data_IF_306409453227
#
_entry.id   IF_306409453227
#
_cell.length_a   1.000
_cell.length_b   1.000
_cell.length_c   1.000
_cell.angle_alpha   90.00
_cell.angle_beta   90.00
_cell.angle_gamma   90.00
#
_symmetry.space_group_name_H-M   'P 1'
#
loop_
_entity.id
_entity.type
_entity.pdbx_description
1 polymer ?
#
# COMPACT_ATOMS: atom_id res chain seq x y z
N UNK A 1 -7.99 -2.40 -11.71
CA UNK A 1 -6.36 -3.45 -11.96
C UNK A 1 -5.44 -2.77 -11.71
N UNK A 2 -4.42 -4.00 -11.78
CA UNK A 2 -3.15 -3.82 -11.36
C UNK A 2 -2.29 -3.07 -12.48
N UNK A 3 -1.44 -2.45 -12.83
CA UNK A 3 -0.32 -2.08 -13.59
C UNK A 3 0.51 -3.31 -13.44
N UNK A 4 1.20 -3.38 -14.42
CA UNK A 4 2.41 -4.14 -14.06
C UNK A 4 3.90 -3.06 -14.10
N UNK A 5 4.51 -3.15 -13.41
CA UNK A 5 5.38 -2.58 -12.66
C UNK A 5 6.86 -3.67 -13.19
N UNK A 6 7.96 -2.27 -13.67
CA UNK A 6 9.42 -3.28 -13.58
C UNK A 6 9.63 -3.40 -12.21
N UNK A 7 10.48 -4.43 -12.37
CA UNK A 7 11.50 -4.77 -11.19
C UNK A 7 12.38 -3.44 -10.57
N UNK A 8 12.72 -2.71 -11.12
CA UNK A 8 13.08 -1.12 -10.60
C UNK A 8 12.17 -0.31 -10.12
N UNK A 9 10.81 -0.20 -10.53
CA UNK A 9 9.57 0.19 -10.00
C UNK A 9 9.00 -0.21 -8.77
N UNK A 10 9.28 -1.75 -8.57
CA UNK A 10 8.78 -2.81 -7.81
C UNK A 10 9.51 -2.40 -6.23
N UNK A 11 10.92 -2.54 -6.46
CA UNK A 11 12.21 -1.71 -5.61
C UNK A 11 11.98 -0.38 -5.09
N UNK A 12 11.50 0.39 -6.09
CA UNK A 12 11.34 1.66 -5.39
C UNK A 12 9.57 1.31 -4.35
N UNK A 13 9.23 1.29 -4.67
CA UNK A 13 7.28 0.94 -4.30
C UNK A 13 8.06 0.46 -2.86
N UNK A 14 8.35 -0.79 -2.50
CA UNK A 14 8.47 -1.27 -1.26
C UNK A 14 9.19 -0.62 -0.29
N UNK A 15 10.64 0.71 -0.76
CA UNK A 15 11.29 0.98 0.00
C UNK A 15 10.35 2.24 0.55
N UNK A 16 9.58 2.93 -0.26
CA UNK A 16 8.86 3.66 -0.08
C UNK A 16 7.61 3.84 0.59
N UNK A 17 6.48 2.14 0.39
CA UNK A 17 5.52 2.15 1.57
C UNK A 17 6.40 1.74 3.07
N UNK A 18 7.52 0.77 2.95
CA UNK A 18 8.10 0.98 4.35
C UNK A 18 8.40 2.03 5.00
N UNK A 19 8.84 3.11 4.35
CA UNK A 19 9.05 4.70 4.93
C UNK A 19 7.92 5.05 5.58
N UNK A 20 6.74 5.33 4.40
CA UNK A 20 5.96 6.00 5.03
C UNK A 20 5.08 4.95 6.34
N UNK A 21 5.09 3.78 6.17
CA UNK A 21 4.71 3.22 7.01
C UNK A 21 5.40 3.18 8.36
N UNK A 22 7.00 3.43 8.76
CA UNK A 22 7.91 3.74 10.17
C UNK A 22 7.68 5.13 10.16
N UNK A 23 7.83 6.02 9.11
CA UNK A 23 7.84 7.80 9.42
C UNK A 23 6.64 8.51 8.90
N UNK A 24 5.61 7.97 8.13
CA UNK A 24 4.87 9.05 7.89
C UNK A 24 5.48 9.11 6.76
N UNK A 25 4.19 9.90 5.97
CA UNK A 25 3.98 10.46 4.63
C UNK A 25 5.11 11.81 4.76
N UNK A 26 5.31 12.86 5.42
CA UNK A 26 6.01 13.71 5.90
C UNK A 26 7.29 13.84 5.99
N UNK A 27 6.96 13.13 7.18
CA UNK A 27 8.85 12.86 7.21
C UNK A 27 9.63 12.14 5.86
N UNK A 28 9.36 11.28 5.38
CA UNK A 28 9.76 10.93 4.01
C UNK A 28 10.07 11.55 3.11
N UNK A 29 11.69 11.47 2.46
CA UNK A 29 11.97 12.00 1.53
C UNK A 29 12.32 11.39 0.45
N UNK A 30 12.30 11.58 -0.94
CA UNK A 30 12.86 11.11 -1.98
C UNK A 30 14.21 10.70 -1.52
N UNK A 31 14.85 11.72 -1.43
CA UNK A 31 15.99 10.26 -0.97
C UNK A 31 16.16 9.55 0.05
N UNK A 32 15.68 9.37 1.43
CA UNK A 32 15.27 8.16 2.01
C UNK A 32 15.02 7.24 0.98
N UNK A 33 13.99 7.28 0.33
CA UNK A 33 13.78 6.25 -0.49
C UNK A 33 14.71 5.44 -1.63
N UNK A 34 15.24 6.71 -2.28
CA UNK A 34 16.59 5.99 -3.00
C UNK A 34 17.32 5.38 -1.91
N UNK A 35 17.92 5.77 -1.48
CA UNK A 35 18.64 5.12 0.04
C UNK A 35 18.14 3.97 0.49
N UNK A 36 16.84 3.49 0.56
CA UNK A 36 16.24 2.19 1.07
C UNK A 36 16.40 1.22 0.03
N UNK A 37 16.09 1.93 -1.37
CA UNK A 37 15.89 1.12 -2.35
C UNK A 37 16.76 0.90 -3.17
N UNK A 38 17.87 1.56 -3.22
CA UNK A 38 19.23 1.24 -3.65
C UNK A 38 19.18 2.03 -5.20
N UNK A 39 18.18 2.56 -5.19
CA UNK A 39 17.70 3.47 -6.60
C UNK A 39 18.33 4.96 -6.63
N UNK A 40 19.30 5.45 -7.92
CA UNK A 40 19.73 6.34 -7.58
C UNK A 40 18.39 7.09 -7.77
N UNK A 41 18.69 8.56 -7.61
CA UNK A 41 17.49 10.04 -7.12
C UNK A 41 16.98 10.09 -8.57
N UNK A 42 17.43 10.19 -9.50
CA UNK A 42 17.41 10.88 -11.07
C UNK A 42 16.68 9.66 -11.55
N UNK A 43 16.84 8.29 -10.99
CA UNK A 43 15.54 7.31 -12.00
C UNK A 43 14.96 7.26 -11.26
N UNK A 44 14.88 7.40 -10.08
CA UNK A 44 13.20 6.98 -9.08
C UNK A 44 12.49 8.19 -9.61
N UNK A 45 13.09 9.87 -9.72
CA UNK A 45 12.54 10.71 -10.72
C UNK A 45 11.86 10.33 -11.69
N UNK A 46 12.38 9.55 -12.54
CA UNK A 46 12.19 8.77 -13.97
C UNK A 46 10.57 7.99 -13.88
N UNK A 47 11.09 7.21 -13.21
CA UNK A 47 9.69 6.72 -12.88
C UNK A 47 8.08 7.25 -12.22
N UNK A 48 8.91 7.76 -11.19
CA UNK A 48 8.04 8.48 -10.25
C UNK A 48 7.91 10.05 -10.27
N UNK A 49 7.39 10.80 -10.66
CA UNK A 49 7.70 12.06 -10.42
C UNK A 49 7.67 13.09 -9.55
N UNK A 50 7.07 12.83 -8.61
CA UNK A 50 6.79 13.37 -7.17
C UNK A 50 6.80 12.16 -5.94
N UNK A 51 7.13 12.44 -4.71
CA UNK A 51 7.02 11.54 -3.22
C UNK A 51 4.97 11.72 -3.41
N UNK A 52 4.42 12.72 -3.67
CA UNK A 52 3.09 12.42 -3.99
C UNK A 52 2.53 11.58 -5.00
N UNK A 53 2.71 11.60 -5.79
CA UNK A 53 2.91 10.25 -6.58
C UNK A 53 2.70 9.05 -6.39
N UNK A 54 3.71 8.93 -6.51
CA UNK A 54 4.32 7.37 -5.68
C UNK A 54 2.85 7.17 -4.46
N UNK A 55 3.33 7.92 -3.59
CA UNK A 55 2.49 8.01 -2.16
C UNK A 55 1.03 7.62 -2.56
N UNK A 56 0.55 8.06 -3.50
CA UNK A 56 -0.85 8.03 -4.30
C UNK A 56 -1.14 6.71 -4.62
N UNK A 57 -0.17 6.11 -5.75
CA UNK A 57 -0.01 4.51 -6.50
C UNK A 57 -0.02 3.54 -5.17
N UNK A 58 0.73 3.55 -4.12
CA UNK A 58 0.69 2.62 -3.14
C UNK A 58 -0.63 2.73 -2.14
N UNK A 59 -1.40 3.86 -2.38
CA UNK A 59 -2.99 4.07 -1.20
C UNK A 59 -3.52 3.34 -1.88
N UNK A 60 -3.63 3.77 -3.50
CA UNK A 60 -4.78 3.25 -4.18
C UNK A 60 -4.57 1.24 -4.39
N UNK A 61 -3.12 1.34 -4.76
CA UNK A 61 -2.95 -0.35 -4.20
C UNK A 61 -3.43 -1.12 -3.02
N UNK A 62 -3.22 -0.34 -2.18
CA UNK A 62 -3.45 -0.94 -0.74
C UNK A 62 -4.84 -1.10 -0.68
N UNK A 63 -5.58 -0.30 -0.65
CA UNK A 63 -7.18 -0.58 -0.47
C UNK A 63 -7.93 -1.21 -1.45
N UNK A 64 -7.21 -1.08 -3.12
CA UNK A 64 -7.86 -2.06 -3.79
C UNK A 64 -7.39 -3.53 -3.36
N UNK A 65 -6.44 -4.34 -2.69
CA UNK A 65 -5.97 -5.08 -1.79
C UNK A 65 -7.15 -5.41 -1.15
N UNK A 66 -7.34 -5.00 0.00
CA UNK A 66 -8.09 -4.91 0.59
C UNK A 66 -9.82 -4.73 0.30
N UNK A 67 -10.17 -3.95 -0.70
CA UNK A 67 -11.50 -4.38 -0.96
C UNK A 67 -11.55 -5.54 -1.90
N UNK A 68 -10.69 -6.19 -2.61
CA UNK A 68 -11.00 -7.37 -2.87
C UNK A 68 -10.71 -8.11 -2.14
N UNK A 69 -10.01 -8.33 -1.05
CA UNK A 69 -10.32 -9.62 -0.26
C UNK A 69 -12.09 -9.28 0.76
N UNK A 70 -12.42 -8.20 0.81
CA UNK A 70 -13.89 -8.06 1.14
C UNK A 70 -14.72 -8.74 0.00
N UNK A 71 -14.57 -8.22 -0.91
CA UNK A 71 -15.59 -9.02 -1.99
C UNK A 71 -15.52 -10.37 -2.13
N UNK A 72 -14.09 -10.87 -2.01
CA UNK A 72 -14.15 -12.68 -1.96
C UNK A 72 -15.11 -13.14 -0.83
N UNK A 73 -14.65 -12.70 0.05
CA UNK A 73 -15.70 -12.89 1.67
C UNK A 73 -17.14 -13.10 1.16
N UNK A 74 -17.60 -11.52 0.82
CA UNK A 74 -18.91 -11.71 0.64
C UNK A 74 -19.63 -12.14 -0.54
N UNK A 75 -19.13 -12.35 -1.21
CA UNK A 75 -19.30 -13.51 -2.69
C UNK A 75 -19.06 -14.73 -2.34
N UNK A 76 -18.76 -15.03 -1.40
CA UNK A 76 -18.67 -16.42 -0.41
C UNK A 76 -19.97 -16.98 -0.27
N UNK A 77 -20.81 -17.92 -1.05
CA UNK A 77 -22.41 -18.29 -0.80
C UNK A 77 -22.39 -19.16 0.64
N UNK A 78 -21.43 -20.33 0.62
CA UNK A 78 -20.98 -20.76 1.78
C UNK A 78 -21.40 -20.37 3.22
N UNK A 79 -20.96 -19.06 3.38
CA UNK A 79 -20.70 -18.32 4.51
C UNK A 79 -22.12 -17.69 5.01
N UNK A 80 -22.66 -17.62 5.92
CA UNK A 80 -23.67 -16.82 6.23
C UNK A 80 -23.36 -15.36 6.74
N UNK A 81 -24.23 -14.73 6.64
CA UNK A 81 -24.20 -13.16 6.62
C UNK A 81 -23.18 -12.91 8.32
N UNK A 82 -23.65 -13.67 9.19
CA UNK A 82 -22.58 -13.52 10.74
C UNK A 82 -21.36 -13.71 10.06
N UNK A 83 -21.07 -14.69 9.47
CA UNK A 83 -19.72 -15.17 9.24
C UNK A 83 -19.18 -14.41 8.74
N UNK A 84 -19.61 -13.64 7.48
CA UNK A 84 -19.17 -12.45 6.35
C UNK A 84 -18.87 -11.58 7.45
N UNK A 85 -19.27 -10.70 8.24
CA UNK A 85 -19.21 -9.84 9.08
C UNK A 85 -17.65 -9.94 9.64
N UNK A 86 -17.64 -10.91 10.40
CA UNK A 86 -16.55 -11.79 11.47
C UNK A 86 -15.41 -11.32 10.93
N UNK A 87 -15.26 -12.09 9.42
CA UNK A 87 -13.95 -12.25 8.72
C UNK A 87 -14.15 -10.80 8.17
N UNK A 88 -14.48 -9.86 7.95
CA UNK A 88 -14.89 -8.66 7.65
C UNK A 88 -13.83 -7.72 8.27
N UNK A 89 -14.61 -7.81 9.35
CA UNK A 89 -14.41 -6.62 10.67
C UNK A 89 -12.70 -7.85 11.06
N UNK A 90 -12.50 -8.85 11.28
CA UNK A 90 -10.94 -9.47 11.32
C UNK A 90 -9.80 -8.76 10.47
N UNK A 91 -10.60 -8.94 8.70
CA UNK A 91 -9.88 -8.29 8.10
C UNK A 91 -8.99 -6.65 8.69
N UNK A 92 -10.02 -6.24 8.46
CA UNK A 92 -9.83 -5.01 8.56
C UNK A 92 -9.28 -4.62 10.13
N UNK A 93 -8.87 -5.24 10.80
CA UNK A 93 -8.39 -5.19 12.17
C UNK A 93 -7.18 -5.77 11.76
N UNK A 94 -6.69 -6.64 11.05
CA UNK A 94 -5.23 -6.99 10.48
C UNK A 94 -4.70 -6.15 9.40
N UNK A 95 -5.23 -5.36 8.76
CA UNK A 95 -4.78 -4.01 7.88
C UNK A 95 -4.69 -3.18 8.79
N UNK A 96 -5.38 -2.89 10.23
CA UNK A 96 -4.91 -1.76 11.15
C UNK A 96 -3.80 -2.16 11.64
N UNK A 97 -3.46 -3.57 11.92
CA UNK A 97 -2.24 -3.98 12.87
C UNK A 97 -1.11 -3.92 12.11
N UNK A 98 -1.66 -4.10 10.72
CA UNK A 98 0.08 -4.51 9.84
C UNK A 98 0.23 -2.92 9.39
N UNK A 99 -0.57 -2.08 9.14
CA UNK A 99 0.06 -0.99 8.46
C UNK A 99 -0.74 0.40 9.47
N UNK A 100 -0.24 0.50 10.29
CA UNK A 100 -0.99 1.46 11.58
C UNK A 100 -1.02 2.79 11.04
N UNK A 101 0.19 3.24 10.19
CA UNK A 101 -0.39 4.81 9.35
C UNK A 101 -1.31 5.00 8.28
N UNK A 102 -2.09 4.17 7.88
CA UNK A 102 -2.60 3.70 6.59
C UNK A 102 -4.22 4.45 6.52
N UNK A 103 -4.81 4.27 8.11
CA UNK A 103 -5.88 5.27 8.38
C UNK A 103 -6.19 6.90 8.38
N UNK A 104 -4.84 7.21 8.27
CA UNK A 104 -3.99 8.09 8.96
C UNK A 104 -4.08 9.23 7.76
N UNK A 105 -3.76 8.74 6.93
CA UNK A 105 -3.83 9.21 5.28
C UNK A 105 -5.29 9.47 4.69
N UNK A 106 -6.08 8.70 4.69
CA UNK A 106 -7.39 8.79 3.81
C UNK A 106 -8.41 10.22 4.49
#
# INVERSE_FOLDING_TARGET
>A
MKKEYSETEIKIKTAAKSLFLEKGYSATTTRDISKESDINLALLNYYFTSKKKLFEIIMLETFYDFISKMVEVYNDEKSSLEEKLKLTSSKYIDMIIEEPHLPTFV
#
